data_IF_670434162999
#
_entry.id   IF_670434162999
#
_cell.length_a   1.000
_cell.length_b   1.000
_cell.length_c   1.000
_cell.angle_alpha   90.00
_cell.angle_beta   90.00
_cell.angle_gamma   90.00
#
_symmetry.space_group_name_H-M   'P 1'
#
loop_
_entity.id
_entity.type
_entity.pdbx_description
1 polymer ?
#
# COMPACT_ATOMS: atom_id res chain seq x y z
N UNK A 1 -19.87 -28.00 2.97
CA UNK A 1 -18.94 -28.94 3.03
C UNK A 1 -18.48 -28.92 4.15
N UNK A 2 -17.83 -29.60 5.22
CA UNK A 2 -16.73 -29.78 6.25
C UNK A 2 -15.84 -29.06 6.09
N UNK A 3 -15.51 -27.84 6.30
CA UNK A 3 -13.99 -27.34 6.59
C UNK A 3 -13.08 -27.77 6.32
N UNK A 4 -11.81 -27.90 5.76
CA UNK A 4 -10.99 -28.27 5.73
C UNK A 4 -10.45 -28.31 6.98
N UNK A 5 -9.59 -29.42 7.67
CA UNK A 5 -9.76 -29.12 9.00
C UNK A 5 -7.86 -28.62 8.73
N UNK A 6 -7.94 -26.98 9.81
CA UNK A 6 -6.55 -26.19 9.84
C UNK A 6 -6.44 -27.01 11.24
N UNK A 7 -5.24 -26.98 11.73
CA UNK A 7 -4.83 -27.41 12.72
C UNK A 7 -3.32 -26.61 13.36
N UNK A 8 -3.20 -25.34 13.53
CA UNK A 8 -1.90 -24.83 13.89
C UNK A 8 -1.55 -25.43 15.52
N UNK A 9 -0.12 -25.71 15.34
CA UNK A 9 0.43 -25.74 17.22
C UNK A 9 1.55 -24.98 17.72
N UNK A 10 1.47 -24.00 16.15
CA UNK A 10 2.51 -22.90 16.95
C UNK A 10 2.07 -21.73 17.49
N UNK A 11 2.21 -21.54 18.55
CA UNK A 11 1.84 -20.17 19.58
C UNK A 11 2.33 -18.78 19.14
N UNK A 12 1.48 -17.71 18.65
CA UNK A 12 2.04 -16.64 18.54
C UNK A 12 2.62 -16.00 19.93
N UNK A 13 3.74 -15.05 19.69
CA UNK A 13 4.71 -14.54 20.73
C UNK A 13 3.87 -13.22 21.49
N UNK A 14 3.78 -13.56 23.11
CA UNK A 14 3.13 -12.60 23.47
C UNK A 14 4.00 -10.63 23.31
N UNK A 15 2.94 -9.77 22.94
CA UNK A 15 3.59 -8.40 23.29
C UNK A 15 3.70 -8.01 24.67
N UNK A 16 3.88 -6.93 24.84
CA UNK A 16 3.54 -6.19 26.36
C UNK A 16 2.27 -6.64 26.98
N UNK A 17 1.94 -6.81 28.37
CA UNK A 17 0.97 -6.75 28.77
C UNK A 17 -0.23 -5.75 28.70
N UNK A 18 0.21 -4.48 28.53
CA UNK A 18 -0.79 -3.38 27.60
C UNK A 18 -1.39 -3.86 26.64
N UNK A 19 -1.22 -4.21 26.35
CA UNK A 19 -1.66 -5.17 24.51
C UNK A 19 -3.01 -5.69 25.02
N UNK A 20 -3.30 -6.71 26.13
CA UNK A 20 -4.24 -7.10 26.56
C UNK A 20 -5.38 -5.87 26.88
N UNK A 21 -5.32 -4.52 27.65
CA UNK A 21 -6.46 -3.75 27.16
C UNK A 21 -6.83 -3.38 25.85
N UNK A 22 -5.91 -3.23 25.24
CA UNK A 22 -6.04 -2.83 23.51
C UNK A 22 -6.99 -4.12 23.31
N UNK A 23 -7.00 -5.37 23.35
CA UNK A 23 -7.59 -6.22 22.90
C UNK A 23 -9.05 -6.16 23.56
N UNK A 24 -9.16 -5.91 24.37
CA UNK A 24 -10.55 -6.06 25.68
C UNK A 24 -11.14 -4.92 25.06
N UNK A 25 -10.44 -3.62 24.33
CA UNK A 25 -11.15 -2.33 24.01
C UNK A 25 -11.82 -2.62 22.29
N UNK A 26 -11.47 -3.32 21.75
CA UNK A 26 -11.73 -4.01 20.18
C UNK A 26 -12.80 -4.19 20.16
N UNK A 27 -13.90 -4.93 21.06
CA UNK A 27 -14.90 -5.47 20.85
C UNK A 27 -15.65 -4.83 22.55
N UNK A 28 -17.19 -4.38 22.35
CA UNK A 28 -18.01 -4.11 23.54
C UNK A 28 -18.74 -5.56 23.35
N UNK A 29 -18.77 -5.36 25.09
CA UNK A 29 -19.26 -7.06 26.25
C UNK A 29 -20.58 -7.43 24.81
N UNK A 30 -21.08 -6.29 24.63
CA UNK A 30 -22.74 -6.86 23.83
C UNK A 30 -22.10 -7.57 22.28
N UNK A 31 -21.01 -7.06 21.98
CA UNK A 31 -20.65 -7.62 20.46
C UNK A 31 -20.41 -8.92 21.09
N UNK A 32 -19.90 -9.73 21.75
CA UNK A 32 -18.73 -10.34 21.81
C UNK A 32 -19.74 -11.94 20.68
N UNK A 33 -20.92 -11.98 21.17
CA UNK A 33 -21.53 -13.37 20.58
C UNK A 33 -21.79 -13.38 18.97
N UNK A 34 -21.97 -11.66 18.57
CA UNK A 34 -22.83 -11.18 16.98
C UNK A 34 -20.69 -11.44 16.44
N UNK A 35 -19.70 -11.16 16.73
CA UNK A 35 -18.38 -11.23 16.50
C UNK A 35 -17.61 -12.32 16.11
N UNK A 36 -18.14 -12.78 17.55
CA UNK A 36 -17.68 -14.54 17.75
C UNK A 36 -18.54 -15.60 15.99
N UNK A 37 -20.21 -15.30 15.66
CA UNK A 37 -21.05 -15.78 15.04
C UNK A 37 -20.12 -14.91 13.37
N UNK A 38 -19.71 -14.14 13.35
CA UNK A 38 -19.05 -13.44 12.34
C UNK A 38 -17.81 -14.17 12.08
N UNK A 39 -17.27 -14.80 12.83
CA UNK A 39 -15.71 -15.69 12.48
C UNK A 39 -16.08 -16.49 12.07
N UNK A 40 -17.05 -17.29 12.60
CA UNK A 40 -17.81 -18.78 12.07
C UNK A 40 -17.89 -18.41 10.69
N UNK A 41 -18.77 -17.70 10.13
CA UNK A 41 -19.37 -17.13 8.76
C UNK A 41 -18.20 -16.76 7.80
N UNK A 42 -16.95 -16.05 8.34
CA UNK A 42 -15.54 -15.54 7.89
C UNK A 42 -15.03 -16.98 7.36
N UNK A 43 -14.84 -17.60 8.17
CA UNK A 43 -13.99 -18.81 7.86
C UNK A 43 -14.45 -19.75 6.71
N UNK A 44 -15.87 -20.34 6.31
CA UNK A 44 -16.51 -20.96 5.26
C UNK A 44 -16.44 -20.08 4.65
N UNK A 45 -16.42 -18.75 4.37
CA UNK A 45 -16.50 -17.84 3.12
C UNK A 45 -14.82 -17.59 2.51
N UNK A 46 -13.99 -17.95 3.57
CA UNK A 46 -12.71 -17.72 3.28
C UNK A 46 -11.78 -19.15 2.38
N UNK A 47 -12.63 -20.27 2.61
CA UNK A 47 -12.03 -21.33 2.01
C UNK A 47 -12.82 -21.88 0.69
N UNK A 48 -14.14 -20.94 0.31
CA UNK A 48 -14.69 -21.40 -0.88
C UNK A 48 -14.13 -20.05 -1.73
N UNK A 49 -13.62 -18.86 -1.17
CA UNK A 49 -13.23 -17.74 -1.74
C UNK A 49 -11.48 -18.39 -2.65
N UNK A 50 -11.10 -19.52 -1.75
CA UNK A 50 -9.39 -19.78 -1.55
C UNK A 50 -9.48 -20.94 -2.75
N UNK A 51 -10.70 -21.46 -2.90
CA UNK A 51 -10.86 -22.50 -3.81
C UNK A 51 -10.84 -22.05 -5.00
N UNK A 52 -11.67 -20.68 -5.72
CA UNK A 52 -12.52 -19.95 -6.57
C UNK A 52 -10.80 -19.65 -7.15
N UNK A 53 -10.16 -18.71 -6.52
CA UNK A 53 -8.66 -17.83 -6.51
C UNK A 53 -7.95 -19.10 -7.20
N UNK A 54 -8.35 -20.25 -6.26
CA UNK A 54 -7.25 -20.96 -6.97
C UNK A 54 -7.62 -21.89 -8.13
N UNK A 55 -8.47 -22.02 -8.52
CA UNK A 55 -9.03 -22.18 -10.01
C UNK A 55 -9.00 -21.59 -11.18
N UNK A 56 -8.78 -20.14 -10.81
CA UNK A 56 -8.67 -18.79 -11.90
C UNK A 56 -7.28 -18.80 -11.96
N UNK A 57 -6.58 -18.92 -10.72
CA UNK A 57 -5.52 -18.28 -10.84
C UNK A 57 -4.55 -16.92 -11.13
N UNK A 58 -3.65 -16.51 -11.91
CA UNK A 58 -3.47 -15.31 -12.26
C UNK A 58 -4.77 -14.66 -12.81
N UNK A 59 -5.45 -15.02 -13.89
CA UNK A 59 -6.79 -14.55 -14.27
C UNK A 59 -7.29 -13.98 -13.25
N UNK A 60 -7.69 -13.99 -12.09
CA UNK A 60 -8.80 -13.99 -10.70
C UNK A 60 -8.15 -12.41 -10.82
N UNK A 61 -6.82 -11.79 -11.35
CA UNK A 61 -6.76 -9.92 -10.99
C UNK A 61 -6.90 -9.44 -12.22
N UNK A 62 -7.95 -7.72 -11.83
CA UNK A 62 -8.80 -7.52 -12.64
C UNK A 62 -7.79 -7.02 -13.74
N UNK A 63 -8.25 -7.10 -15.15
CA UNK A 63 -7.15 -6.47 -15.82
C UNK A 63 -8.06 -5.04 -16.99
N UNK A 64 -7.88 -4.31 -17.18
CA UNK A 64 -8.44 -3.36 -18.36
C UNK A 64 -7.17 -2.82 -18.92
N UNK A 65 -7.85 -1.98 -20.17
CA UNK A 65 -6.78 -1.37 -21.38
C UNK A 65 -7.28 0.43 -20.56
N UNK A 66 -5.83 1.02 -20.39
CA UNK A 66 -6.29 2.30 -20.20
C UNK A 66 -7.00 3.09 -21.36
N UNK A 67 -7.33 2.25 -22.72
CA UNK A 67 -8.16 3.30 -23.58
C UNK A 67 -9.68 3.46 -23.60
N UNK A 68 -9.61 2.04 -22.56
CA UNK A 68 -11.67 1.82 -22.01
C UNK A 68 -11.94 2.53 -20.85
N UNK A 69 -10.77 3.02 -20.07
CA UNK A 69 -10.92 4.17 -18.59
C UNK A 69 -11.26 5.48 -19.81
N UNK A 70 -10.17 6.24 -20.73
CA UNK A 70 -10.58 7.17 -21.12
C UNK A 70 -11.37 7.15 -22.32
N UNK A 71 -11.77 6.14 -22.59
CA UNK A 71 -13.87 6.02 -23.26
C UNK A 71 -14.73 6.15 -22.76
N UNK A 72 -14.58 5.65 -21.34
CA UNK A 72 -15.58 5.90 -20.46
C UNK A 72 -15.25 6.86 -19.19
N UNK A 73 -15.00 8.04 -20.15
CA UNK A 73 -14.59 9.57 -19.32
C UNK A 73 -14.05 9.54 -17.92
N UNK A 74 -12.26 9.36 -18.38
CA UNK A 74 -11.62 8.62 -17.61
C UNK A 74 -12.48 8.20 -16.14
N UNK A 75 -13.02 7.19 -16.51
CA UNK A 75 -13.64 6.59 -15.28
C UNK A 75 -13.51 4.89 -15.41
N UNK A 76 -13.26 4.42 -14.29
CA UNK A 76 -13.07 3.06 -14.54
C UNK A 76 -14.46 1.72 -15.12
N UNK A 77 -14.80 1.28 -15.85
CA UNK A 77 -15.62 0.91 -16.20
C UNK A 77 -16.38 0.12 -15.28
N UNK A 78 -18.16 0.48 -14.69
CA UNK A 78 -18.73 -0.19 -13.62
C UNK A 78 -18.46 -1.77 -13.19
N UNK A 79 -17.98 -2.73 -13.98
CA UNK A 79 -17.81 -4.11 -13.80
C UNK A 79 -16.20 -4.22 -13.12
N UNK A 80 -15.60 -2.94 -13.79
CA UNK A 80 -14.03 -3.15 -13.63
C UNK A 80 -13.87 -2.59 -12.04
N UNK A 81 -14.29 -1.66 -11.69
CA UNK A 81 -14.63 -0.73 -10.75
C UNK A 81 -15.09 -1.88 -9.65
N UNK A 82 -16.20 -2.67 -10.08
CA UNK A 82 -16.92 -3.64 -9.08
C UNK A 82 -15.58 -4.70 -8.40
N UNK A 83 -15.07 -5.06 -9.26
CA UNK A 83 -14.29 -6.16 -9.31
C UNK A 83 -12.58 -6.02 -8.61
N UNK A 84 -12.83 -4.34 -8.80
CA UNK A 84 -11.80 -3.82 -8.16
C UNK A 84 -11.67 -3.71 -6.65
N UNK A 85 -13.11 -2.90 -5.92
CA UNK A 85 -13.55 -3.12 -5.20
C UNK A 85 -13.89 -4.01 -4.24
N UNK A 86 -13.91 -5.58 -5.14
CA UNK A 86 -14.15 -6.78 -4.33
C UNK A 86 -12.54 -7.22 -4.52
N UNK A 87 -11.84 -7.34 -5.24
CA UNK A 87 -10.21 -7.90 -5.32
C UNK A 87 -8.99 -6.90 -4.92
N UNK A 88 -9.22 -5.73 -4.48
CA UNK A 88 -8.51 -4.84 -4.17
C UNK A 88 -6.81 -4.88 -5.00
N UNK A 89 -7.18 -5.72 -5.90
CA UNK A 89 -5.68 -5.20 -7.18
C UNK A 89 -6.57 -4.93 -8.47
N UNK A 90 -5.72 -4.08 -9.23
CA UNK A 90 -6.29 -3.99 -10.54
C UNK A 90 -4.67 -3.27 -11.41
N UNK A 91 -5.12 -4.38 -12.51
CA UNK A 91 -3.74 -4.33 -13.83
C UNK A 91 -4.56 -3.21 -14.80
N UNK A 92 -3.90 -2.26 -15.15
CA UNK A 92 -4.37 -1.40 -16.36
C UNK A 92 -2.70 -1.41 -17.11
N UNK A 93 -3.25 -1.85 -18.49
CA UNK A 93 -2.38 -2.28 -19.84
C UNK A 93 -2.39 -1.26 -20.63
N UNK A 94 -1.33 -0.59 -21.13
CA UNK A 94 -1.01 0.26 -22.42
C UNK A 94 -1.05 1.76 -21.81
N UNK A 95 -0.89 2.13 -20.19
CA UNK A 95 -0.36 3.01 -20.41
C UNK A 95 0.01 4.20 -20.74
N UNK A 96 1.35 3.55 -20.64
CA UNK A 96 2.58 4.48 -21.94
C UNK A 96 3.08 3.65 -22.84
N UNK A 97 3.37 3.63 -23.91
CA UNK A 97 4.14 3.44 -25.25
C UNK A 97 4.98 2.76 -24.57
N UNK A 98 5.20 1.13 -25.17
CA UNK A 98 6.72 0.44 -24.82
C UNK A 98 7.93 1.49 -24.75
N UNK A 99 8.48 2.55 -25.88
CA UNK A 99 9.21 3.19 -26.78
C UNK A 99 9.81 4.44 -25.79
N UNK A 100 8.66 5.05 -24.92
CA UNK A 100 8.72 5.83 -24.11
C UNK A 100 9.14 5.03 -22.82
N UNK A 101 8.86 4.30 -22.40
CA UNK A 101 9.25 3.19 -21.37
C UNK A 101 11.05 2.29 -21.79
N UNK A 102 11.35 2.25 -22.69
CA UNK A 102 12.43 1.69 -22.83
C UNK A 102 13.70 3.20 -22.82
N UNK A 103 12.95 4.29 -23.19
CA UNK A 103 13.88 5.29 -23.18
C UNK A 103 14.04 5.85 -21.79
N UNK A 104 12.73 5.44 -20.90
CA UNK A 104 12.75 6.11 -19.34
C UNK A 104 14.02 4.56 -19.00
N UNK A 105 13.67 3.45 -19.28
CA UNK A 105 14.57 2.77 -18.29
C UNK A 105 16.22 2.82 -18.57
N UNK A 106 16.63 2.88 -20.22
CA UNK A 106 17.78 3.25 -20.60
C UNK A 106 18.57 4.77 -19.57
N UNK A 107 17.97 5.37 -19.56
CA UNK A 107 18.03 7.01 -18.88
C UNK A 107 18.38 6.63 -17.18
N UNK A 108 17.27 5.65 -16.79
CA UNK A 108 17.40 5.51 -15.41
C UNK A 108 18.74 4.73 -15.12
N UNK A 109 18.73 3.37 -16.17
CA UNK A 109 20.07 2.64 -15.99
C UNK A 109 21.70 3.35 -16.22
N UNK A 110 21.60 4.18 -17.04
CA UNK A 110 22.55 5.35 -17.61
C UNK A 110 22.72 6.25 -16.02
N UNK A 111 21.78 6.73 -15.29
CA UNK A 111 21.73 7.59 -13.83
C UNK A 111 22.65 6.50 -12.82
N UNK A 112 21.88 5.53 -12.63
CA UNK A 112 22.31 4.60 -11.65
C UNK A 112 23.69 4.50 -11.52
N UNK A 113 24.34 4.16 -13.40
CA UNK A 113 25.29 3.97 -13.38
C UNK A 113 26.59 5.24 -13.04
N UNK A 114 25.78 6.15 -13.35
CA UNK A 114 26.96 7.09 -13.31
C UNK A 114 27.22 7.81 -12.22
N UNK A 115 25.75 7.57 -11.07
CA UNK A 115 25.91 7.94 -9.80
C UNK A 115 25.80 6.88 -8.45
N UNK A 116 27.12 5.50 -8.78
CA UNK A 116 26.48 4.96 -7.93
C UNK A 116 26.38 4.78 -6.28
N UNK A 117 26.75 6.13 -5.82
CA UNK A 117 26.71 6.34 -4.52
C UNK A 117 25.63 6.66 -4.36
N UNK A 118 25.03 7.28 -4.73
CA UNK A 118 23.35 7.14 -5.00
C UNK A 118 22.25 6.04 -4.74
N UNK A 119 22.96 5.19 -5.83
CA UNK A 119 22.00 3.99 -6.59
C UNK A 119 21.68 2.74 -5.33
N UNK A 120 22.25 3.22 -4.37
CA UNK A 120 23.06 1.85 -3.14
C UNK A 120 23.39 0.64 -3.52
N UNK A 121 24.74 1.22 -4.03
CA UNK A 121 26.28 -0.15 -3.81
C UNK A 121 26.24 -0.29 -5.66
N UNK A 122 27.21 -1.44 -6.46
CA UNK A 122 28.02 -1.74 -7.00
C UNK A 122 26.71 -2.24 -8.17
N UNK A 123 26.68 -1.68 -9.95
CA UNK A 123 25.73 -1.88 -10.28
C UNK A 123 26.11 -3.63 -11.44
N UNK A 124 24.76 -4.42 -11.42
CA UNK A 124 23.59 -4.28 -10.58
C UNK A 124 24.01 -4.48 -9.27
N UNK A 125 23.30 -4.23 -8.35
CA UNK A 125 23.04 -4.15 -6.59
C UNK A 125 22.27 -5.58 -6.08
N UNK A 126 23.24 -5.96 -5.16
CA UNK A 126 22.63 -7.44 -5.07
C UNK A 126 21.16 -7.68 -4.28
N UNK A 127 20.14 -6.29 -4.58
CA UNK A 127 19.23 -6.59 -3.51
C UNK A 127 17.61 -5.84 -4.63
N UNK A 128 18.35 -5.83 -5.77
CA UNK A 128 17.59 -5.29 -7.17
C UNK A 128 17.13 -4.21 -7.01
N UNK A 129 17.15 -3.26 -5.25
CA UNK A 129 16.47 -2.02 -5.73
C UNK A 129 17.55 -0.43 -5.80
N UNK A 130 17.03 0.21 -6.60
CA UNK A 130 17.90 1.21 -6.66
C UNK A 130 17.34 2.54 -5.99
N UNK A 131 17.98 3.18 -4.99
CA UNK A 131 17.10 4.45 -4.17
C UNK A 131 17.59 5.84 -4.92
N UNK A 132 16.73 6.24 -6.04
CA UNK A 132 16.75 7.23 -7.07
C UNK A 132 15.52 7.47 -6.70
N UNK A 133 15.02 9.13 -6.79
CA UNK A 133 14.09 9.29 -6.42
C UNK A 133 13.57 10.80 -7.22
N UNK A 134 14.29 10.97 -7.79
CA UNK A 134 14.01 12.46 -8.88
C UNK A 134 14.74 12.36 -10.44
N UNK A 135 14.99 11.65 -10.67
CA UNK A 135 15.43 11.79 -11.97
C UNK A 135 14.49 12.21 -12.75
N UNK A 136 15.04 12.32 -13.74
CA UNK A 136 14.08 12.93 -15.06
C UNK A 136 12.67 12.06 -15.72
N UNK A 137 13.24 10.73 -15.81
CA UNK A 137 12.27 9.40 -16.12
C UNK A 137 11.13 9.38 -14.94
N UNK A 138 11.71 9.07 -13.45
CA UNK A 138 10.52 9.28 -12.85
C UNK A 138 9.76 10.51 -12.59
N UNK A 139 10.16 12.03 -12.69
CA UNK A 139 9.11 13.07 -12.69
C UNK A 139 8.08 12.89 -14.31
N UNK A 140 8.92 12.92 -14.76
CA UNK A 140 8.66 12.62 -16.32
C UNK A 140 6.85 11.37 -16.31
N UNK A 141 7.31 10.55 -15.42
CA UNK A 141 6.77 9.41 -15.77
C UNK A 141 5.16 9.66 -14.46
N UNK A 142 5.84 10.23 -13.67
CA UNK A 142 4.89 10.47 -12.58
C UNK A 142 3.84 11.73 -13.18
N UNK A 143 4.12 13.00 -13.84
CA UNK A 143 3.54 13.59 -14.40
C UNK A 143 3.02 13.31 -16.06
N UNK A 144 3.15 12.13 -16.43
CA UNK A 144 2.63 11.93 -18.07
C UNK A 144 1.08 12.17 -17.68
N UNK A 145 0.34 12.48 -19.05
CA UNK A 145 -1.04 12.78 -18.87
C UNK A 145 -1.39 11.57 -18.96
N UNK A 146 -1.34 10.33 -19.09
CA UNK A 146 -1.90 9.08 -18.42
C UNK A 146 -1.88 8.68 -17.46
N UNK A 147 -0.93 8.61 -17.15
CA UNK A 147 -0.58 8.63 -15.14
C UNK A 147 -1.57 9.18 -14.65
N UNK A 148 -1.81 10.91 -14.67
CA UNK A 148 -2.43 11.74 -13.99
C UNK A 148 -4.19 11.25 -14.35
N UNK A 149 -4.21 10.58 -15.50
CA UNK A 149 -5.96 10.36 -15.86
C UNK A 149 -6.05 9.26 -15.28
N UNK A 150 -5.12 8.27 -15.30
CA UNK A 150 -5.01 7.13 -14.33
C UNK A 150 -5.55 7.14 -12.67
N UNK A 151 -4.46 7.96 -12.39
CA UNK A 151 -4.87 8.32 -10.45
C UNK A 151 -6.03 8.92 -10.55
N UNK A 152 -6.25 9.79 -11.15
CA UNK A 152 -7.94 10.58 -11.46
C UNK A 152 -9.14 9.40 -11.39
N UNK A 153 -9.23 8.23 -12.00
CA UNK A 153 -9.92 7.42 -12.17
C UNK A 153 -9.55 6.42 -11.25
N UNK A 154 -8.91 6.08 -10.35
CA UNK A 154 -8.34 5.29 -9.02
C UNK A 154 -8.81 6.38 -7.90
N UNK A 155 -8.44 7.85 -8.02
CA UNK A 155 -9.31 8.21 -6.56
C UNK A 155 -10.84 8.53 -6.60
N UNK A 156 -11.44 8.36 -7.90
CA UNK A 156 -12.73 8.23 -7.64
C UNK A 156 -13.42 6.52 -7.45
N UNK A 157 -12.34 5.77 -6.54
CA UNK A 157 -13.20 4.58 -6.23
C UNK A 157 -13.21 4.61 -4.96
N UNK A 158 -12.56 5.96 -4.19
CA UNK A 158 -12.47 6.44 -3.00
C UNK A 158 -13.62 7.02 -2.43
N UNK A 159 -13.65 7.29 -1.44
CA UNK A 159 -15.08 8.18 -0.68
C UNK A 159 -15.07 8.52 0.70
N UNK A 160 -15.72 9.99 1.14
CA UNK A 160 -15.88 10.23 2.31
C UNK A 160 -17.43 10.20 2.76
N UNK A 161 -17.65 9.99 3.49
CA UNK A 161 -19.37 10.42 3.53
C UNK A 161 -19.14 11.75 4.65
N UNK A 162 -18.36 12.43 5.41
CA UNK A 162 -18.19 13.47 6.13
C UNK A 162 -17.49 14.51 5.38
N UNK A 163 -18.50 15.55 4.73
CA UNK A 163 -17.90 16.65 3.92
C UNK A 163 -16.52 17.45 4.21
N UNK A 164 -16.69 17.68 6.20
CA UNK A 164 -15.18 17.98 6.97
C UNK A 164 -14.03 17.22 6.84
N UNK A 165 -13.92 16.13 6.30
CA UNK A 165 -13.04 15.17 6.70
C UNK A 165 -11.79 15.91 5.46
N UNK A 166 -10.47 16.07 6.45
CA UNK A 166 -9.50 16.92 5.58
C UNK A 166 -8.59 15.96 4.86
N UNK A 167 -9.18 15.90 3.54
CA UNK A 167 -8.82 15.13 2.35
C UNK A 167 -9.17 15.62 1.00
N UNK A 168 -8.65 15.69 0.35
CA UNK A 168 -9.58 16.20 -0.93
C UNK A 168 -8.31 14.48 -2.01
N UNK A 169 -9.11 13.62 -1.92
CA UNK A 169 -8.97 12.35 -2.35
C UNK A 169 -8.52 12.63 -4.22
N UNK A 170 -8.94 13.89 -5.10
CA UNK A 170 -8.60 13.87 -6.19
C UNK A 170 -7.29 15.03 -6.70
N UNK A 171 -6.22 15.11 -5.28
CA UNK A 171 -5.57 15.58 -5.60
C UNK A 171 -4.27 14.68 -5.34
N UNK A 172 -3.20 14.53 -5.68
CA UNK A 172 -2.19 13.25 -5.65
C UNK A 172 -1.03 14.30 -4.99
N UNK A 173 -0.49 13.88 -3.96
CA UNK A 173 0.47 14.44 -3.77
C UNK A 173 1.72 12.99 -4.22
N UNK A 174 3.16 13.55 -4.38
CA UNK A 174 4.15 12.79 -4.39
C UNK A 174 5.16 12.57 -3.09
N UNK A 175 4.44 11.18 -2.95
CA UNK A 175 5.56 10.03 -2.37
C UNK A 175 6.88 9.68 -3.02
N UNK A 176 7.92 9.89 -2.71
CA UNK A 176 9.59 9.92 -3.40
C UNK A 176 9.33 8.87 -2.88
N UNK A 177 9.26 7.73 -3.88
CA UNK A 177 9.68 6.13 -3.92
C UNK A 177 10.51 5.88 -5.25
N UNK A 178 11.25 4.74 -4.98
CA UNK A 178 12.49 4.37 -5.38
C UNK A 178 11.93 3.58 -7.10
N UNK A 179 12.86 2.97 -7.42
CA UNK A 179 12.80 1.81 -8.51
C UNK A 179 13.46 0.56 -8.23
N UNK A 180 13.46 -0.67 -8.86
CA UNK A 180 13.80 -1.74 -8.85
C UNK A 180 13.91 -2.36 -10.04
N UNK A 181 15.20 -2.74 -10.50
CA UNK A 181 15.50 -3.89 -11.08
C UNK A 181 16.19 -5.27 -11.19
N UNK A 182 15.46 -5.76 -11.37
CA UNK A 182 15.81 -7.28 -11.14
C UNK A 182 16.14 -8.47 -12.25
N UNK A 183 17.45 -8.76 -12.01
CA UNK A 183 18.31 -9.75 -13.25
C UNK A 183 17.63 -11.08 -12.65
N UNK A 184 17.39 -11.82 -13.93
CA UNK A 184 17.17 -13.12 -13.89
C UNK A 184 17.97 -13.99 -12.49
N UNK A 185 17.70 -14.94 -12.25
CA UNK A 185 18.83 -15.46 -11.30
C UNK A 185 18.23 -15.28 -9.88
N UNK A 186 17.65 -13.74 -9.59
CA UNK A 186 18.03 -13.00 -8.08
C UNK A 186 17.04 -13.67 -7.08
N UNK A 187 17.18 -14.13 -6.61
CA UNK A 187 16.26 -14.46 -5.09
C UNK A 187 15.88 -13.67 -4.50
N UNK A 188 14.96 -13.32 -4.00
CA UNK A 188 14.29 -11.93 -3.43
C UNK A 188 13.75 -12.87 -2.42
N UNK A 189 12.96 -12.41 -1.47
CA UNK A 189 12.13 -12.93 -0.51
C UNK A 189 11.90 -12.00 0.93
N UNK A 190 10.55 -11.12 0.34
CA UNK A 190 9.15 -10.75 1.16
C UNK A 190 8.56 -11.60 1.03
N UNK A 191 7.88 -11.91 2.21
CA UNK A 191 6.83 -13.06 2.44
C UNK A 191 5.78 -12.11 2.74
N UNK A 192 4.33 -13.12 2.37
CA UNK A 192 2.60 -12.22 2.72
C UNK A 192 3.44 -11.29 3.72
N UNK A 193 2.74 -10.11 3.56
CA UNK A 193 3.02 -9.07 4.75
C UNK A 193 1.53 -8.11 3.92
N UNK A 194 1.24 -7.43 4.85
CA UNK A 194 0.70 -6.03 4.75
C UNK A 194 1.81 -4.78 5.43
N UNK A 195 1.66 -4.00 4.27
CA UNK A 195 2.41 -2.22 4.85
C UNK A 195 1.84 -1.48 5.33
N UNK A 196 2.43 -0.31 5.99
CA UNK A 196 1.02 0.84 6.24
C UNK A 196 0.87 0.56 7.87
N UNK A 197 1.97 0.30 8.96
CA UNK A 197 2.00 -0.29 10.33
C UNK A 197 2.09 -1.97 10.05
N UNK A 198 2.52 -2.16 11.17
CA UNK A 198 2.41 -3.45 12.39
C UNK A 198 0.95 -3.86 13.24
N UNK A 199 1.26 -2.74 14.35
CA UNK A 199 0.12 -2.53 14.89
C UNK A 199 -0.85 -1.99 14.95
N UNK A 200 -0.61 -0.50 14.70
CA UNK A 200 -1.57 0.86 14.72
C UNK A 200 -2.80 0.17 13.99
N UNK A 201 -3.01 -0.71 12.84
CA UNK A 201 -4.35 -0.92 12.62
C UNK A 201 -5.19 -1.60 14.17
N UNK A 202 -4.60 -1.93 15.08
CA UNK A 202 -5.82 -1.95 16.41
C UNK A 202 -5.30 -1.34 17.31
N UNK A 203 -4.06 -0.57 17.69
CA UNK A 203 -3.80 0.38 18.69
C UNK A 203 -3.59 1.87 18.53
N UNK A 204 -4.20 1.98 17.37
CA UNK A 204 -4.22 3.88 17.25
C UNK A 204 -5.82 3.90 16.87
N UNK A 205 -6.78 4.96 17.32
CA UNK A 205 -7.93 4.97 17.49
C UNK A 205 -8.59 5.24 16.52
N UNK A 206 -8.03 6.17 15.52
CA UNK A 206 -8.81 6.12 13.77
C UNK A 206 -8.32 5.17 13.39
N UNK A 207 -7.27 4.15 13.48
CA UNK A 207 -6.89 3.63 12.35
C UNK A 207 -7.72 2.40 12.71
N UNK A 208 -8.21 2.14 14.21
CA UNK A 208 -8.84 0.55 14.45
C UNK A 208 -10.53 1.19 14.02
N UNK A 209 -10.99 2.69 14.36
CA UNK A 209 -12.34 2.99 13.81
C UNK A 209 -12.67 2.76 12.38
N UNK A 210 -11.56 2.46 10.87
CA UNK A 210 -11.92 2.43 9.59
C UNK A 210 -12.29 0.29 9.91
N UNK A 211 -12.43 0.04 11.16
CA UNK A 211 -12.71 -1.39 10.97
C UNK A 211 -13.43 -1.77 11.70
N UNK A 212 -14.58 -0.82 12.16
CA UNK A 212 -15.14 -0.97 13.32
C UNK A 212 -16.43 -1.92 12.72
N UNK A 213 -17.03 -1.91 11.49
CA UNK A 213 -17.82 -2.73 11.10
C UNK A 213 -17.62 -4.45 11.39
N UNK A 214 -16.46 -4.67 11.25
CA UNK A 214 -15.69 -5.90 11.41
C UNK A 214 -15.60 -6.52 13.03
N UNK A 215 -15.49 -5.31 13.95
CA UNK A 215 -15.11 -5.71 14.98
C UNK A 215 -16.54 -5.50 15.67
N UNK A 216 -17.69 -4.68 15.46
CA UNK A 216 -18.61 -4.99 15.36
C UNK A 216 -19.32 -6.27 15.28
N UNK A 217 -19.06 -7.24 14.07
CA UNK A 217 -19.67 -8.50 14.08
C UNK A 217 -20.09 -8.56 12.63
N UNK A 218 -20.02 -7.38 11.41
CA UNK A 218 -20.63 -7.34 10.57
C UNK A 218 -19.43 -6.83 9.25
N UNK A 219 -18.73 -8.02 9.19
CA UNK A 219 -17.61 -7.75 8.32
C UNK A 219 -18.07 -7.90 7.13
N UNK A 220 -19.22 -8.24 6.41
CA UNK A 220 -20.06 -8.18 5.69
C UNK A 220 -20.01 -6.89 4.96
N UNK A 221 -20.36 -5.65 5.68
CA UNK A 221 -20.68 -4.17 5.56
C UNK A 221 -19.71 -3.35 5.42
N UNK A 222 -18.24 -4.02 5.41
CA UNK A 222 -17.08 -3.17 5.81
C UNK A 222 -16.29 -2.66 4.73
N UNK A 223 -16.38 -1.55 4.13
CA UNK A 223 -16.06 -0.73 3.21
C UNK A 223 -14.32 -0.16 3.26
N UNK A 224 -13.87 -0.74 2.40
CA UNK A 224 -12.23 -0.63 2.11
C UNK A 224 -11.86 0.83 1.10
N UNK A 225 -12.94 0.97 0.80
CA UNK A 225 -12.92 2.67 0.13
C UNK A 225 -13.55 3.67 0.95
N UNK A 226 -14.02 3.97 2.02
CA UNK A 226 -14.42 4.63 3.00
C UNK A 226 -13.36 5.41 4.09
N UNK A 227 -13.00 6.54 3.55
CA UNK A 227 -12.04 7.09 3.86
C UNK A 227 -11.78 8.29 5.49
N UNK A 228 -13.20 8.35 5.72
CA UNK A 228 -13.46 9.42 6.98
C UNK A 228 -12.41 9.00 7.99
N UNK A 229 -12.48 7.91 9.00
CA UNK A 229 -11.35 7.58 9.97
C UNK A 229 -9.87 7.31 9.30
N UNK A 230 -9.37 6.78 8.05
CA UNK A 230 -8.78 6.39 7.53
C UNK A 230 -7.77 7.90 7.72
N UNK A 231 -8.22 8.81 7.35
CA UNK A 231 -7.67 10.10 6.78
C UNK A 231 -7.15 10.76 8.15
N UNK A 232 -7.36 10.10 9.41
CA UNK A 232 -6.85 10.72 10.38
C UNK A 232 -6.04 9.80 11.66
N UNK A 233 -6.05 8.50 10.46
CA UNK A 233 -5.16 7.51 11.87
C UNK A 233 -3.64 7.81 11.36
N UNK A 234 -2.94 6.95 12.55
CA UNK A 234 -1.73 7.29 12.75
C UNK A 234 -0.98 6.00 12.60
N UNK A 235 -0.23 6.17 11.71
CA UNK A 235 0.47 4.60 10.82
C UNK A 235 1.12 4.00 11.50
N UNK A 236 1.94 5.46 12.53
CA UNK A 236 3.52 5.59 13.16
C UNK A 236 2.97 5.71 14.10
N UNK A 237 2.68 5.13 15.38
CA UNK A 237 2.72 5.51 16.92
C UNK A 237 4.43 5.62 17.83
N UNK A 238 4.93 4.98 17.28
CA UNK A 238 6.70 5.11 17.51
C UNK A 238 7.44 5.88 16.82
N UNK A 239 7.25 6.66 17.04
CA UNK A 239 8.09 7.80 15.84
C UNK A 239 9.76 8.07 16.91
N UNK A 240 9.25 8.21 17.69
CA UNK A 240 10.67 8.28 18.88
C UNK A 240 11.66 6.68 19.07
N UNK A 241 10.93 5.29 18.51
CA UNK A 241 11.60 4.45 17.93
C UNK A 241 12.65 4.41 17.19
N UNK A 242 13.93 3.79 17.27
CA UNK A 242 14.55 3.80 15.96
C UNK A 242 14.92 2.32 15.59
N UNK A 243 14.07 1.42 16.35
CA UNK A 243 14.72 -0.11 15.61
C UNK A 243 12.96 -0.37 14.97
N UNK A 244 13.61 -0.77 13.85
CA UNK A 244 12.11 -0.82 12.62
C UNK A 244 12.00 0.77 11.65
N UNK A 245 12.80 1.52 12.19
CA UNK A 245 12.60 2.48 11.56
C UNK A 245 12.66 2.61 9.74
N UNK A 246 13.78 2.10 9.37
CA UNK A 246 14.26 1.82 8.44
C UNK A 246 12.53 0.75 7.10
N UNK A 247 11.35 0.34 7.67
CA UNK A 247 10.60 -0.35 7.20
C UNK A 247 9.06 0.70 7.22
N UNK A 248 9.60 1.99 7.56
CA UNK A 248 8.18 2.66 8.01
C UNK A 248 7.99 3.02 6.64
N UNK A 249 6.88 3.56 6.26
CA UNK A 249 6.59 4.73 5.22
C UNK A 249 5.87 5.54 5.95
N UNK A 250 5.83 7.30 5.44
CA UNK A 250 5.43 8.36 6.19
C UNK A 250 4.41 9.14 5.68
N UNK A 251 4.03 8.28 4.25
CA UNK A 251 2.70 8.84 4.04
C UNK A 251 1.78 7.87 4.17
N UNK A 252 0.63 8.23 4.16
CA UNK A 252 -0.96 7.87 3.55
C UNK A 252 -0.99 7.27 2.76
N UNK A 253 -0.84 6.48 2.18
CA UNK A 253 -1.41 5.66 0.97
C UNK A 253 -2.81 4.83 0.37
N UNK A 254 -3.35 4.87 -0.37
CA UNK A 254 -4.88 4.62 -0.72
C UNK A 254 -4.79 3.25 -1.45
N UNK A 255 -3.30 3.48 -2.23
CA UNK A 255 -2.64 2.11 -2.68
C UNK A 255 -1.56 2.72 -3.02
N UNK A 256 -1.11 1.33 -3.17
CA UNK A 256 0.52 1.05 -3.61
C UNK A 256 0.40 0.64 -4.95
N UNK A 257 1.36 1.19 -5.41
CA UNK A 257 1.55 0.67 -7.13
C UNK A 257 2.89 0.87 -7.93
N UNK A 258 2.99 0.64 -9.24
CA UNK A 258 4.36 0.73 -9.80
C UNK A 258 3.95 0.82 -11.50
N UNK A 259 4.69 1.44 -11.89
CA UNK A 259 4.59 1.21 -13.50
C UNK A 259 6.08 0.05 -14.16
N UNK A 260 5.47 -0.53 -15.03
CA UNK A 260 6.44 -1.65 -15.19
C UNK A 260 7.00 -0.73 -16.56
N UNK A 261 8.03 -1.40 -16.40
CA UNK A 261 9.68 -0.74 -17.30
C UNK A 261 10.20 -2.12 -17.89
N UNK A 262 9.48 -3.44 -17.87
CA UNK A 262 9.82 -4.72 -18.25
C UNK A 262 8.47 -5.24 -18.68
N UNK A 263 8.37 -6.64 -19.85
CA UNK A 263 7.78 -7.54 -19.85
C UNK A 263 8.52 -8.86 -19.07
N UNK A 264 7.13 -9.38 -18.32
CA UNK A 264 7.83 -10.40 -17.66
C UNK A 264 6.32 -11.26 -17.10
N UNK A 265 6.40 -12.79 -17.51
CA UNK A 265 5.40 -13.45 -16.95
C UNK A 265 4.91 -13.52 -15.64
N UNK A 266 3.60 -14.09 -15.30
CA UNK A 266 3.54 -14.46 -13.97
C UNK A 266 4.54 -15.41 -13.67
N UNK A 267 5.10 -15.43 -12.23
CA UNK A 267 5.64 -16.12 -11.49
C UNK A 267 7.88 -15.63 -12.17
N UNK A 268 7.85 -14.95 -13.03
CA UNK A 268 8.90 -14.49 -13.37
C UNK A 268 9.56 -12.92 -12.36
N UNK A 269 9.95 -13.43 -11.33
CA UNK A 269 10.09 -12.12 -10.09
C UNK A 269 9.64 -10.85 -10.40
N UNK A 270 7.65 -11.25 -9.89
CA UNK A 270 6.90 -10.41 -10.25
C UNK A 270 6.33 -9.93 -8.87
N UNK A 271 5.03 -9.70 -8.57
CA UNK A 271 4.11 -9.40 -7.50
C UNK A 271 3.33 -10.65 -7.36
N UNK A 272 2.96 -10.94 -6.26
CA UNK A 272 2.07 -11.86 -5.35
C UNK A 272 0.85 -11.09 -4.85
N UNK A 273 -0.30 -11.40 -4.66
CA UNK A 273 -1.81 -10.97 -3.91
C UNK A 273 -1.98 -11.99 -3.61
N UNK A 274 -3.12 -11.50 -2.38
CA UNK A 274 -4.35 -12.48 -2.06
C UNK A 274 -5.02 -11.69 -2.66
N UNK A 275 -6.08 -11.44 -3.94
CA UNK A 275 -7.27 -10.93 -4.65
C UNK A 275 -8.69 -10.51 -3.82
N UNK A 276 -8.34 -10.82 -2.40
CA UNK A 276 -10.04 -10.80 -1.59
C UNK A 276 -9.94 -9.90 -0.32
N UNK A 277 -9.97 -8.67 -1.03
CA UNK A 277 -9.92 -7.62 0.06
C UNK A 277 -10.76 -7.76 1.63
N UNK A 278 -11.48 -7.45 1.40
CA UNK A 278 -12.73 -7.94 2.70
C UNK A 278 -12.24 -8.45 3.57
N UNK A 279 -12.90 -10.07 3.04
CA UNK A 279 -12.43 -10.95 3.75
C UNK A 279 -10.80 -11.49 4.34
N UNK A 280 -9.79 -11.15 3.87
CA UNK A 280 -8.53 -11.31 4.03
C UNK A 280 -8.67 -10.03 5.54
N UNK A 281 -9.13 -8.84 5.10
CA UNK A 281 -8.45 -7.66 5.89
C UNK A 281 -9.60 -8.64 7.66
N UNK A 282 -11.03 -8.64 7.06
CA UNK A 282 -11.72 -9.05 8.65
C UNK A 282 -11.45 -10.30 8.71
N UNK A 283 -10.20 -11.33 8.15
CA UNK A 283 -9.77 -11.95 8.94
C UNK A 283 -8.22 -11.61 9.84
N UNK A 284 -7.66 -11.02 9.04
CA UNK A 284 -6.19 -10.34 9.79
C UNK A 284 -6.79 -9.62 10.93
N UNK A 285 -7.92 -8.46 10.92
CA UNK A 285 -8.17 -7.81 11.83
C UNK A 285 -8.85 -8.78 13.21
N UNK A 286 -9.69 -9.84 12.88
CA UNK A 286 -10.49 -10.94 14.04
C UNK A 286 -9.17 -11.87 14.66
N UNK A 287 -7.78 -12.05 13.91
CA UNK A 287 -7.27 -13.48 14.23
C UNK A 287 -6.62 -12.77 15.41
N UNK A 288 -5.77 -11.78 16.12
CA UNK A 288 -5.88 -11.73 17.45
C UNK A 288 -6.96 -12.11 18.11
N UNK A 289 -8.12 -11.72 17.91
CA UNK A 289 -9.12 -12.31 18.78
C UNK A 289 -9.68 -13.85 19.00
N UNK A 290 -9.40 -14.87 17.93
CA UNK A 290 -9.39 -16.10 17.67
C UNK A 290 -8.42 -16.93 17.08
N UNK A 291 -7.25 -16.83 17.74
CA UNK A 291 -5.79 -16.88 17.11
C UNK A 291 -5.67 -18.58 17.48
N UNK A 292 -6.53 -18.93 18.41
CA UNK A 292 -6.45 -20.42 18.65
C UNK A 292 -7.42 -21.41 17.71
N UNK A 293 -6.37 -22.08 16.88
CA UNK A 293 -7.56 -22.95 15.91
C UNK A 293 -7.90 -24.12 17.34
N UNK A 294 -9.22 -24.54 17.18
CA UNK A 294 -9.27 -25.82 18.05
C UNK A 294 -9.02 -26.99 17.73
N UNK A 295 -8.50 -27.89 18.76
CA UNK A 295 -7.75 -29.38 18.51
C UNK A 295 -9.03 -30.11 17.53
N UNK A 296 -10.02 -29.68 17.68
CA UNK A 296 -11.45 -30.76 17.27
C UNK A 296 -11.11 -30.43 15.76
N UNK A 297 -10.52 -29.35 15.33
CA UNK A 297 -10.71 -28.43 13.64
C UNK A 297 -11.90 -28.31 13.52
N UNK A 298 -13.20 -28.37 14.78
CA UNK A 298 -14.67 -27.63 14.34
C UNK A 298 -14.42 -26.12 14.28
N UNK A 299 -15.04 -25.52 13.60
CA UNK A 299 -15.20 -23.60 13.16
C UNK A 299 -16.30 -23.60 14.51
N UNK A 300 -17.10 -24.31 15.04
CA UNK A 300 -17.91 -24.37 15.99
C UNK A 300 -17.53 -23.81 17.05
N UNK A 301 -16.38 -24.29 17.75
CA UNK A 301 -15.51 -24.59 18.86
C UNK A 301 -14.24 -23.58 18.93
N UNK A 302 -14.52 -22.60 17.93
CA UNK A 302 -13.72 -20.99 18.25
C UNK A 302 -14.21 -20.35 19.29
N UNK A 303 -13.41 -20.20 20.56
CA UNK A 303 -13.72 -19.15 21.33
C UNK A 303 -12.74 -17.92 21.22
N UNK A 304 -13.51 -16.36 21.52
CA UNK A 304 -12.72 -15.26 21.63
C UNK A 304 -11.27 -15.32 22.61
N UNK A 305 -10.53 -15.01 22.47
CA UNK A 305 -9.68 -14.60 23.56
C UNK A 305 -9.57 -13.25 23.66
N UNK A 306 -9.58 -12.94 24.86
CA UNK A 306 -9.82 -11.25 25.58
C UNK A 306 -8.53 -11.44 26.55
N UNK A 307 -7.65 -12.04 26.68
CA UNK A 307 -7.14 -12.22 27.91
C UNK A 307 -5.48 -12.56 27.65
N UNK A 308 -4.83 -12.61 26.19
CA UNK A 308 -3.75 -12.63 25.95
C UNK A 308 -3.38 -11.73 25.15
N UNK A 309 -1.94 -11.49 25.59
CA UNK A 309 -1.23 -10.00 24.60
C UNK A 309 -0.92 -9.91 23.28
N UNK A 310 -1.39 -11.68 22.97
CA UNK A 310 -1.34 -11.83 21.17
C UNK A 310 -1.74 -11.24 19.95
N UNK A 311 -1.28 -10.64 18.96
CA UNK A 311 -1.33 -9.89 18.14
C UNK A 311 -0.10 -10.69 17.15
N UNK A 312 -0.49 -11.33 16.11
CA UNK A 312 -0.18 -12.49 15.40
C UNK A 312 0.61 -12.15 14.43
N UNK A 313 2.32 -12.20 14.07
CA UNK A 313 2.76 -11.03 13.22
C UNK A 313 3.25 -9.75 13.10
N UNK A 314 2.41 -9.57 14.47
CA UNK A 314 2.85 -7.64 14.54
C UNK A 314 4.03 -8.05 15.24
N UNK A 315 5.29 -6.70 15.03
CA UNK A 315 5.91 -6.29 15.82
C UNK A 315 6.22 -4.57 15.85
N UNK A 316 5.45 -3.79 16.84
CA UNK A 316 5.61 -2.76 17.08
C UNK A 316 6.44 -1.95 16.88
N UNK A 317 6.38 -0.70 16.46
CA UNK A 317 7.68 0.17 15.88
C UNK A 317 7.94 -0.39 14.13
N UNK A 318 7.41 -1.24 13.58
CA UNK A 318 7.88 -1.78 12.36
C UNK A 318 6.56 -1.25 11.33
N UNK A 319 7.10 -0.93 10.13
CA UNK A 319 6.29 -0.95 8.85
C UNK A 319 5.38 -1.73 8.47
N UNK A 320 5.47 -2.89 8.83
CA UNK A 320 4.70 -4.47 7.86
C UNK A 320 4.44 -4.95 9.18
N UNK A 321 3.41 -5.92 9.00
CA UNK A 321 2.15 -6.97 9.25
C UNK A 321 2.69 -8.13 8.72
N UNK A 322 3.68 -9.14 9.07
CA UNK A 322 3.94 -10.39 8.46
C UNK A 322 2.60 -11.41 8.79
N UNK A 323 2.06 -12.22 7.74
CA UNK A 323 1.32 -13.27 7.35
C UNK A 323 1.79 -14.27 7.80
N UNK A 324 2.62 -15.10 8.47
CA UNK A 324 2.92 -16.50 8.16
C UNK A 324 1.83 -17.19 8.06
N UNK A 325 2.29 -18.37 7.25
CA UNK A 325 1.12 -19.41 7.43
C UNK A 325 0.92 -19.83 8.55
N UNK A 326 1.31 -20.10 9.63
CA UNK A 326 1.70 -20.25 10.79
C UNK A 326 0.61 -19.75 11.76
N UNK A 327 0.51 -19.05 11.39
CA UNK A 327 -0.52 -17.70 12.61
C UNK A 327 -1.74 -17.14 11.75
N UNK A 328 -1.27 -17.41 10.07
CA UNK A 328 -2.59 -16.90 9.66
C UNK A 328 -3.18 -17.89 8.45
N UNK A 329 -3.54 -19.72 9.10
CA UNK A 329 -3.41 -20.71 7.81
C UNK A 329 -4.81 -20.60 7.16
N UNK A 330 -5.45 -20.25 7.81
CA UNK A 330 -7.14 -19.67 6.68
C UNK A 330 -6.79 -18.35 5.91
N UNK A 331 -5.96 -17.98 5.70
CA UNK A 331 -5.88 -17.09 4.67
C UNK A 331 -5.31 -18.09 3.30
N UNK A 332 -5.03 -19.58 3.34
CA UNK A 332 -4.96 -20.68 2.04
C UNK A 332 -3.74 -20.12 1.65
N UNK A 333 -2.54 -19.94 1.89
CA UNK A 333 -1.51 -19.37 1.27
C UNK A 333 -0.96 -19.87 -0.37
N UNK A 334 -1.12 -21.35 -0.28
CA UNK A 334 -1.04 -22.09 -1.27
C UNK A 334 -2.17 -21.91 -2.65
N UNK A 335 -3.16 -21.81 -2.20
CA UNK A 335 -4.26 -21.68 -2.82
C UNK A 335 -4.66 -20.15 -3.26
N UNK A 336 -4.59 -19.15 -2.41
CA UNK A 336 -4.83 -17.81 -2.62
C UNK A 336 -4.22 -16.59 -2.81
N UNK A 337 -2.93 -16.87 -3.00
CA UNK A 337 -1.72 -16.01 -2.99
C UNK A 337 -1.10 -16.07 -4.65
N UNK A 338 -1.56 -15.67 -4.84
CA UNK A 338 -1.61 -15.91 -6.47
C UNK A 338 -0.59 -14.70 -6.97
N UNK A 339 0.11 -15.12 -8.20
CA UNK A 339 1.18 -14.15 -9.30
C UNK A 339 -0.10 -13.49 -9.65
N UNK A 340 0.35 -12.04 -9.79
CA UNK A 340 -0.10 -11.03 -11.10
C UNK A 340 -0.06 -11.83 -12.83
N UNK A 341 -1.18 -11.29 -13.33
CA UNK A 341 -1.03 -12.22 -14.93
C UNK A 341 0.02 -11.12 -15.34
N UNK A 342 0.79 -11.84 -16.67
CA UNK A 342 2.00 -11.40 -18.10
C UNK A 342 1.68 -9.92 -17.61
N UNK A 343 2.97 -9.06 -17.07
CA UNK A 343 3.35 -7.38 -17.11
C UNK A 343 3.77 -7.23 -18.52
N UNK A 344 3.14 -6.54 -18.80
CA UNK A 344 4.04 -5.53 -20.09
C UNK A 344 4.43 -3.89 -19.98
N UNK A 345 5.70 -3.76 -20.24
CA UNK A 345 5.66 -2.50 -20.66
C UNK A 345 4.88 -1.08 -20.31
N UNK A 346 5.19 -0.20 -19.66
CA UNK A 346 3.86 0.57 -19.77
C UNK A 346 2.72 0.51 -18.93
N UNK A 347 2.65 -0.94 -18.55
CA UNK A 347 1.57 -1.76 -17.53
C UNK A 347 1.55 -0.68 -16.22
N UNK A 348 0.60 -0.37 -15.57
CA UNK A 348 0.35 0.00 -14.27
C UNK A 348 -0.32 -0.98 -13.42
N UNK A 349 -0.23 -1.48 -12.05
CA UNK A 349 -0.38 -2.17 -11.31
C UNK A 349 -0.69 -1.69 -9.93
N UNK A 350 -2.40 -1.37 -9.43
CA UNK A 350 -2.25 -0.99 -8.40
C UNK A 350 -2.80 -2.46 -7.07
N UNK A 351 -2.75 -1.86 -5.89
CA UNK A 351 -3.57 -2.90 -5.05
C UNK A 351 -3.77 -1.95 -4.02
N UNK A 352 -4.53 -1.94 -3.38
CA UNK A 352 -4.47 -1.72 -2.16
C UNK A 352 -4.20 -1.72 -1.06
N UNK A 353 -3.77 -0.91 0.00
CA UNK A 353 -2.90 -0.42 1.08
C UNK A 353 -3.04 -2.16 1.96
N UNK A 354 -4.29 -2.32 2.26
CA UNK A 354 -4.97 -3.46 3.13
C UNK A 354 -4.68 -4.64 2.34
N UNK A 355 -4.34 -5.42 1.14
CA UNK A 355 -4.13 -6.19 0.20
C UNK A 355 -2.84 -7.13 0.86
N UNK A 356 -3.41 -8.09 1.55
CA UNK A 356 -1.44 -9.12 1.38
C UNK A 356 -1.13 -9.36 0.42
N UNK A 357 0.46 -8.86 0.14
CA UNK A 357 1.30 -9.22 -0.97
C UNK A 357 2.59 -9.78 -0.64
N UNK A 358 3.28 -9.90 -1.77
CA UNK A 358 4.79 -10.69 -1.55
C UNK A 358 5.31 -10.57 -2.81
N UNK A 359 6.48 -10.68 -2.94
CA UNK A 359 7.50 -11.20 -4.06
C UNK A 359 7.41 -12.44 -4.61
N UNK A 360 7.65 -12.91 -5.92
CA UNK A 360 7.82 -13.94 -6.49
C UNK A 360 9.51 -14.00 -5.80
N UNK A 361 9.84 -15.51 -4.91
CA UNK A 361 10.53 -15.62 -4.23
C UNK A 361 11.97 -16.11 -5.53
N UNK A 362 11.75 -16.77 -6.57
CA UNK A 362 12.57 -16.68 -7.61
C UNK A 362 12.15 -15.72 -8.79
N UNK A 363 13.47 -15.49 -9.53
CA UNK A 363 13.15 -15.04 -10.86
C UNK A 363 13.93 -15.79 -11.77
N UNK A 364 12.80 -16.60 -12.83
CA UNK A 364 13.20 -17.58 -13.57
C UNK A 364 13.17 -16.88 -14.91
N UNK A 365 12.64 -15.95 -15.58
CA UNK A 365 12.84 -15.65 -16.60
C UNK A 365 13.76 -14.88 -17.53
N UNK A 366 13.49 -14.49 -18.58
CA UNK A 366 15.19 -14.55 -19.93
C UNK A 366 15.46 -13.09 -19.18
N UNK A 367 15.11 -11.57 -18.86
CA UNK A 367 15.17 -10.88 -19.24
C UNK A 367 14.88 -10.57 -17.14
N UNK A 368 15.41 -8.57 -17.16
CA UNK A 368 14.84 -7.77 -16.33
C UNK A 368 13.64 -7.84 -15.69
N UNK A 369 12.86 -8.06 -14.48
CA UNK A 369 11.85 -7.72 -13.70
C UNK A 369 12.09 -5.98 -13.36
N UNK A 370 11.77 -5.07 -14.03
CA UNK A 370 11.70 -3.67 -13.66
C UNK A 370 10.70 -2.49 -13.89
N UNK A 371 11.02 -2.16 -12.32
CA UNK A 371 9.63 -1.41 -12.09
C UNK A 371 9.72 -0.08 -11.49
N UNK A 372 9.05 1.05 -11.76
CA UNK A 372 9.44 2.35 -10.89
C UNK A 372 7.93 2.29 -9.84
N UNK A 373 7.94 2.29 -8.75
CA UNK A 373 7.56 2.76 -7.90
C UNK A 373 6.35 3.79 -7.52
N UNK A 374 5.40 4.05 -7.61
CA UNK A 374 4.48 5.21 -7.51
C UNK A 374 3.41 5.06 -6.92
N UNK A 375 3.14 5.21 -5.48
CA UNK A 375 1.55 4.93 -4.58
C UNK A 375 0.41 6.01 -5.11
N UNK A 376 -0.85 6.09 -4.84
CA UNK A 376 -1.69 6.88 -4.85
C UNK A 376 -1.57 7.96 -3.25
N UNK A 377 -1.23 8.68 -3.16
CA UNK A 377 -0.84 9.68 -1.55
C UNK A 377 -2.11 10.70 -1.87
N UNK A 378 -3.32 10.89 -1.53
CA UNK A 378 -3.92 12.03 -1.53
C UNK A 378 -3.48 12.86 -0.79
N UNK A 379 -3.83 14.23 -1.32
CA UNK A 379 -3.79 15.53 -0.14
C UNK A 379 -4.80 14.94 1.14
N UNK A 380 -4.34 14.82 2.59
CA UNK A 380 -4.31 14.92 3.56
C UNK A 380 -4.08 15.59 4.52
N UNK A 381 -4.68 15.63 5.78
CA UNK A 381 -3.48 16.08 6.80
C UNK A 381 -2.97 15.93 7.33
N UNK A 382 -2.81 13.94 7.33
CA UNK A 382 -1.48 13.36 7.86
C UNK A 382 -0.53 13.53 6.52
N UNK A 383 -0.55 14.01 5.04
CA UNK A 383 0.02 13.79 3.79
C UNK A 383 0.64 15.14 3.89
N UNK A 384 0.09 16.43 4.85
CA UNK A 384 0.87 17.49 4.69
C UNK A 384 2.50 17.25 5.19
N UNK A 385 2.97 16.66 6.14
CA UNK A 385 4.48 15.99 6.72
C UNK A 385 4.84 15.59 5.11
N UNK A 386 4.37 14.53 4.51
CA UNK A 386 4.51 14.14 3.17
C UNK A 386 5.26 15.07 2.34
N UNK A 387 4.25 16.45 1.86
CA UNK A 387 4.64 16.73 0.54
C UNK A 387 5.67 18.09 1.30
N UNK A 388 5.79 18.37 2.63
CA UNK A 388 6.77 19.16 2.70
C UNK A 388 8.31 18.76 2.84
N UNK A 389 8.09 16.99 3.18
CA UNK A 389 9.40 16.40 2.81
C UNK A 389 9.51 16.53 1.55
N UNK A 390 8.79 15.92 0.99
CA UNK A 390 8.92 15.97 -0.67
C UNK A 390 9.33 17.26 -1.69
N UNK A 391 8.89 18.63 -1.15
CA UNK A 391 9.26 19.91 -1.77
C UNK A 391 10.92 19.97 -1.35
N UNK A 392 11.32 19.42 0.42
CA UNK A 392 12.17 19.68 0.80
C UNK A 392 13.45 18.60 0.02
N UNK A 393 13.45 17.56 0.15
CA UNK A 393 14.61 16.53 -0.48
C UNK A 393 14.41 16.37 -1.83
N UNK A 394 13.27 17.18 -3.24
CA UNK A 394 13.47 17.70 -4.09
C UNK A 394 14.22 18.84 -4.69
N UNK A 395 13.72 19.93 -3.86
CA UNK A 395 14.73 21.32 -3.82
C UNK A 395 16.75 21.11 -3.76
N UNK A 396 16.54 20.15 -2.52
CA UNK A 396 17.88 20.05 -2.46
C UNK A 396 18.62 18.71 -3.16
N UNK A 397 18.05 17.96 -4.29
CA UNK A 397 17.98 17.19 -4.70
C UNK A 397 18.59 15.82 -3.84
N UNK A 398 18.08 15.31 -3.06
CA UNK A 398 18.67 14.88 -2.19
C UNK A 398 17.36 13.72 -1.24
N UNK A 399 17.43 12.29 -1.05
CA UNK A 399 16.37 11.44 -0.56
C UNK A 399 15.88 11.69 0.48
N UNK A 400 14.17 11.23 -0.03
CA UNK A 400 13.11 11.58 1.10
C UNK A 400 13.57 11.20 1.98
N UNK A 401 13.00 11.51 3.42
CA UNK A 401 13.14 11.27 5.13
C UNK A 401 13.35 9.63 5.51
N UNK A 402 12.34 9.40 4.90
CA UNK A 402 12.34 7.35 4.93
C UNK A 402 13.40 6.78 4.70
N UNK A 403 14.31 7.46 3.87
CA UNK A 403 15.36 6.76 2.97
C UNK A 403 16.40 7.76 3.69
N UNK A 404 16.21 8.56 3.51
CA UNK A 404 17.51 9.32 3.82
C UNK A 404 18.35 9.50 5.47
N UNK A 405 17.11 9.12 6.35
CA UNK A 405 17.53 8.67 7.79
C UNK A 405 18.00 7.33 7.72
N UNK A 406 18.21 6.41 6.97
CA UNK A 406 18.77 5.59 7.02
C UNK A 406 20.75 5.70 6.44
N UNK A 407 20.83 6.75 6.00
CA UNK A 407 22.19 7.06 5.97
C UNK A 407 23.08 7.64 6.99
N UNK A 408 24.56 7.82 6.47
CA UNK A 408 25.33 7.78 7.19
C UNK A 408 25.56 9.60 6.93
N UNK A 409 25.94 10.57 7.46
CA UNK A 409 26.40 12.00 7.00
C UNK A 409 27.41 11.88 5.68
N UNK A 410 28.33 10.87 5.58
CA UNK A 410 29.50 10.87 4.77
C UNK A 410 28.31 10.46 3.47
N UNK A 411 27.45 9.45 3.09
CA UNK A 411 26.18 9.42 1.98
C UNK A 411 25.22 10.28 1.63
N UNK A 412 24.81 11.27 2.37
CA UNK A 412 23.95 12.30 2.54
C UNK A 412 24.86 13.52 1.69
N UNK A 413 26.31 13.21 2.51
CA UNK A 413 27.26 14.78 1.40
C UNK A 413 27.54 14.26 -0.08
N UNK A 414 27.37 12.79 -0.24
CA UNK A 414 27.74 12.17 -1.69
C UNK A 414 26.48 12.27 -2.69
N UNK A 415 25.54 12.29 -1.85
CA UNK A 415 23.62 11.44 -2.89
C UNK A 415 23.65 12.54 -3.98
N UNK A 416 23.14 12.44 -4.52
CA UNK A 416 22.55 13.24 -6.02
C UNK A 416 21.30 12.31 -6.43
N UNK A 417 20.17 12.98 -6.48
CA UNK A 417 19.62 12.28 -7.10
C UNK A 417 18.43 12.92 -8.44
N UNK A 418 19.47 13.58 -9.00
CA UNK A 418 18.85 14.12 -10.25
C UNK A 418 17.87 15.11 -10.56
N UNK A 419 17.09 15.58 -9.76
CA UNK A 419 15.92 16.54 -9.52
C UNK A 419 16.61 17.55 -10.23
N UNK A 420 15.15 17.96 -11.28
CA UNK A 420 15.28 19.33 -11.95
C UNK A 420 13.84 19.86 -12.61
N UNK A 421 13.56 20.71 -12.03
CA UNK A 421 11.98 21.64 -11.70
C UNK A 421 11.95 21.71 -13.44
N UNK A 422 12.74 22.08 -14.19
CA UNK A 422 12.50 21.79 -15.53
C UNK A 422 11.22 20.52 -16.21
N UNK A 423 12.01 19.54 -15.50
CA UNK A 423 11.24 18.26 -15.44
C UNK A 423 9.82 17.77 -15.58
N UNK A 424 8.93 19.25 -14.82
CA UNK A 424 7.74 19.15 -13.78
C UNK A 424 6.93 20.11 -15.15
N UNK A 425 6.52 19.85 -16.19
CA UNK A 425 6.16 20.46 -16.95
C UNK A 425 4.74 21.42 -17.02
N UNK A 426 3.74 20.66 -16.11
CA UNK A 426 2.26 21.08 -15.74
C UNK A 426 2.32 21.67 -14.17
N UNK A 427 1.13 22.65 -13.90
CA UNK A 427 0.65 23.46 -12.90
C UNK A 427 0.54 21.85 -11.87
N UNK A 428 -0.28 21.00 -11.95
CA UNK A 428 -0.94 20.10 -11.10
C UNK A 428 0.35 19.25 -10.39
N UNK A 429 1.24 18.67 -11.40
CA UNK A 429 2.67 18.47 -11.06
C UNK A 429 3.55 19.11 -10.21
N UNK A 430 3.38 20.53 -10.55
CA UNK A 430 3.93 21.55 -9.27
C UNK A 430 3.67 21.77 -7.74
N UNK A 431 2.14 21.16 -8.35
CA UNK A 431 0.95 21.19 -6.46
C UNK A 431 1.81 20.02 -6.28
N UNK A 432 1.66 19.21 -6.97
CA UNK A 432 1.87 17.11 -6.20
C UNK A 432 3.28 17.67 -5.42
N UNK A 433 4.17 18.30 -5.85
CA UNK A 433 5.58 18.42 -5.51
C UNK A 433 5.87 19.57 -4.09
N UNK A 434 4.60 20.12 -4.38
CA UNK A 434 4.93 21.01 -3.10
C UNK A 434 5.33 22.43 -3.42
N UNK A 435 5.53 22.86 -4.79
CA UNK A 435 6.08 23.83 -5.30
C UNK A 435 5.49 25.16 -5.91
N UNK A 436 4.12 24.61 -6.36
CA UNK A 436 3.04 25.55 -6.07
C UNK A 436 2.31 25.47 -5.54
N UNK A 437 1.54 26.63 -4.82
CA UNK A 437 0.15 26.42 -3.87
C UNK A 437 -0.83 26.14 -4.21
N UNK A 438 -2.17 25.06 -4.05
CA UNK A 438 -2.87 24.16 -4.26
C UNK A 438 -4.19 25.51 -4.21
N UNK A 439 -5.07 25.40 -5.28
CA UNK A 439 -6.25 25.90 -5.41
C UNK A 439 -7.45 26.09 -4.57
N UNK A 440 -7.58 26.86 -3.76
CA UNK A 440 -8.67 26.92 -2.54
C UNK A 440 -10.12 27.69 -3.20
N UNK A 441 -9.54 27.78 -4.49
CA UNK A 441 -11.00 28.66 -5.02
C UNK A 441 -11.60 28.00 -6.00
N UNK A 442 -11.40 26.54 -6.12
CA UNK A 442 -11.63 26.05 -7.49
C UNK A 442 -12.79 25.67 -6.64
N UNK A 443 -14.04 25.22 -8.21
CA UNK A 443 -15.35 25.52 -7.77
C UNK A 443 -15.39 24.13 -7.21
N UNK A 444 -16.81 23.75 -6.63
CA UNK A 444 -17.43 22.39 -5.75
C UNK A 444 -16.20 21.16 -5.20
N UNK A 445 -15.56 22.26 -4.05
CA UNK A 445 -14.99 21.92 -3.34
C UNK A 445 -15.90 21.77 -2.15
N UNK A 446 -15.53 20.75 -1.22
CA UNK A 446 -16.47 20.28 -0.26
C UNK A 446 -15.95 21.45 0.88
N UNK A 447 -16.11 21.24 1.98
CA UNK A 447 -15.44 22.38 3.09
C UNK A 447 -14.27 21.63 3.44
N UNK A 448 -14.06 20.04 3.77
CA UNK A 448 -12.54 19.44 4.09
C UNK A 448 -11.72 19.69 3.31
N UNK A 449 -12.11 19.50 2.01
CA UNK A 449 -11.27 19.64 0.36
C UNK A 449 -10.78 20.82 0.55
N UNK A 450 -11.33 22.36 0.75
CA UNK A 450 -10.69 23.75 0.86
C UNK A 450 -10.07 24.17 1.94
N UNK A 451 -10.19 23.28 3.19
CA UNK A 451 -9.31 23.33 4.81
C UNK A 451 -8.33 22.74 4.42
N UNK A 452 -8.32 21.25 4.10
CA UNK A 452 -6.84 21.05 3.68
C UNK A 452 -5.81 21.53 2.66
N UNK A 453 -6.32 21.78 1.47
CA UNK A 453 -5.72 22.75 0.63
C UNK A 453 -4.82 24.18 1.17
N UNK A 454 -5.62 24.92 2.32
CA UNK A 454 -5.42 25.67 2.78
C UNK A 454 -4.35 25.62 3.76
N UNK A 455 -4.45 24.47 5.06
CA UNK A 455 -3.66 24.00 5.38
C UNK A 455 -2.47 23.65 4.78
N UNK A 456 -2.09 22.56 4.19
CA UNK A 456 -1.11 22.49 3.28
C UNK A 456 -0.51 24.00 2.48
N UNK A 457 -1.10 25.09 1.84
CA UNK A 457 -0.91 25.77 1.10
C UNK A 457 -0.21 26.90 2.87
N UNK A 458 -0.45 27.49 3.53
CA UNK A 458 0.13 27.65 5.03
C UNK A 458 1.22 27.04 5.59
N UNK A 459 1.29 25.48 5.38
CA UNK A 459 1.94 24.88 5.58
C UNK A 459 3.42 25.06 5.41
N UNK A 460 3.35 24.66 2.83
CA UNK A 460 4.32 24.87 2.56
C UNK A 460 5.40 26.63 2.17
N UNK A 461 4.52 27.43 3.01
CA UNK A 461 4.95 28.41 3.25
C UNK A 461 5.58 28.57 4.65
N UNK A 462 5.15 28.18 5.62
CA UNK A 462 5.64 28.27 7.06
C UNK A 462 7.20 27.19 7.32
N UNK A 463 6.88 26.21 6.43
CA UNK A 463 7.88 25.41 5.86
C UNK A 463 7.97 23.96 7.39
N UNK A 464 6.62 23.90 7.83
CA UNK A 464 6.68 22.87 9.26
C UNK A 464 4.69 22.60 9.17
N UNK A 465 4.88 22.06 9.76
CA UNK A 465 3.36 21.86 9.89
C UNK A 465 3.31 20.13 11.14
N UNK A 466 2.68 20.54 12.11
CA UNK A 466 2.30 19.46 13.62
C UNK A 466 0.64 19.23 13.15
N UNK A 467 0.10 18.19 12.76
CA UNK A 467 -0.63 17.62 12.73
C UNK A 467 -1.93 17.43 13.83
N UNK A 468 -1.01 17.25 14.76
CA UNK A 468 -1.45 17.54 16.39
C UNK A 468 -1.79 18.68 16.79
N UNK A 469 -1.52 20.06 16.52
CA UNK A 469 -1.66 21.19 17.00
C UNK A 469 -3.22 21.79 17.01
#
# INVERSE_FOLDING_TARGET
MTPTKVVTTTEPPDLENRFIDIKRSLVSPENIEKVTQSWKRLLRALEKQADTISEEGPKYVPQVDFKDIVANNNQLPDNVSALFKERGTLMIHNVVDEEQIDTWFNELVGFCKEHPETAGYTYPNPTAWYNVFWSKPQSEARFHPNTRALFKAMANQFHVENEDSLIDINTQVVYGDRIRIREPGSVASLKLHLDSSSIERWEDEHYRQAYHEILEGNWEEWDAFRLDERTYANENLYEHVLTGKSTICSAFRTLQGWLALSNNKSGEGTLRVLPNLKMAMAYIILRPLFWRDPVSGDIDDYEIDLETPKFPGSVPSTGQLFLPEEYFPHLYHQKSVISIPDVRKGTFVFWHVDIPHEVDKEHNGEGHSSVFYYGQTPLSITNIRTILDTKKAFLNNKSPEDYSSQLSETEKAKEYQGADINHIKNIEGMRSMGLEPFDVNEPFLTKGQREVRALANEALKAGTFDPHS
#
